data_IF_016206490123
#
_entry.id   IF_016206490123
#
_cell.length_a   1.000
_cell.length_b   1.000
_cell.length_c   1.000
_cell.angle_alpha   90.00
_cell.angle_beta   90.00
_cell.angle_gamma   90.00
#
_symmetry.space_group_name_H-M   'P 1'
#
loop_
_entity.id
_entity.type
_entity.pdbx_description
1 polymer ?
#
# COMPACT_ATOMS: atom_id res chain seq x y z
N UNK A 1 15.83 12.20 -4.27
CA UNK A 1 14.98 13.11 -4.14
C UNK A 1 14.63 14.01 -2.94
N UNK A 2 14.74 14.64 -2.58
CA UNK A 2 14.19 15.25 -2.00
C UNK A 2 13.44 16.40 -2.05
N UNK A 3 11.91 16.61 -2.00
CA UNK A 3 10.51 17.90 -2.28
C UNK A 3 10.63 18.46 -1.15
N UNK A 4 10.83 19.80 -1.11
CA UNK A 4 11.65 20.84 -0.17
C UNK A 4 9.83 21.35 -0.31
N UNK A 5 8.96 21.15 0.48
CA UNK A 5 7.89 21.56 0.27
C UNK A 5 7.93 22.81 1.41
N UNK A 6 7.54 23.94 0.56
CA UNK A 6 7.72 25.26 1.42
C UNK A 6 6.42 25.16 2.02
N UNK A 7 5.91 26.47 2.61
CA UNK A 7 4.51 26.61 3.44
C UNK A 7 3.42 26.27 2.72
N UNK A 8 3.12 26.19 1.63
CA UNK A 8 1.86 26.00 0.80
C UNK A 8 1.24 24.82 0.65
N UNK A 9 2.13 24.04 1.35
CA UNK A 9 1.97 21.94 1.03
C UNK A 9 2.00 21.41 0.45
N UNK A 10 2.13 20.20 -0.15
CA UNK A 10 1.97 19.21 -0.92
C UNK A 10 0.41 18.93 -1.35
N UNK A 11 0.04 19.39 -2.38
CA UNK A 11 -1.42 18.38 -2.40
C UNK A 11 -1.06 17.41 -3.29
N UNK A 12 -1.43 15.84 -3.31
CA UNK A 12 -1.15 14.73 -3.84
C UNK A 12 -1.99 14.79 -4.96
N UNK A 13 -2.19 14.36 -6.02
CA UNK A 13 -3.13 14.15 -7.39
C UNK A 13 -4.18 13.56 -6.58
N UNK A 14 -5.25 13.66 -7.37
CA UNK A 14 -6.86 12.84 -6.94
C UNK A 14 -6.71 11.79 -7.44
N UNK A 15 -5.76 11.10 -8.45
CA UNK A 15 -5.72 9.67 -9.22
C UNK A 15 -3.94 9.74 -9.97
N UNK A 16 -3.74 8.63 -10.19
CA UNK A 16 -2.46 7.62 -10.38
C UNK A 16 -1.71 7.24 -10.09
N UNK A 17 -0.50 6.75 -10.18
CA UNK A 17 0.05 5.81 -9.88
C UNK A 17 1.26 6.21 -8.65
N UNK A 18 1.36 5.01 -7.29
CA UNK A 18 2.22 4.92 -6.35
C UNK A 18 3.19 3.76 -6.78
N UNK A 19 4.08 4.07 -6.32
CA UNK A 19 5.31 3.16 -6.25
C UNK A 19 5.86 3.12 -5.17
N UNK A 20 5.92 2.06 -4.63
CA UNK A 20 6.34 1.73 -3.20
C UNK A 20 7.24 0.49 -3.49
N UNK A 21 8.44 0.78 -2.75
CA UNK A 21 9.75 -0.16 -2.82
C UNK A 21 9.84 -0.74 -0.99
N UNK A 22 9.85 -1.73 -1.06
CA UNK A 22 10.09 -2.66 0.41
C UNK A 22 11.54 -2.97 0.31
N UNK A 23 11.96 -2.73 1.17
CA UNK A 23 13.49 -3.19 1.36
C UNK A 23 13.85 -3.66 2.07
N UNK A 24 14.59 -4.55 2.63
CA UNK A 24 15.01 -5.39 3.63
C UNK A 24 15.76 -4.93 4.83
N UNK A 25 16.20 -4.81 5.92
CA UNK A 25 17.50 -4.24 7.18
C UNK A 25 18.59 -3.80 6.22
N UNK A 26 18.72 -4.58 5.67
CA UNK A 26 19.98 -4.89 4.64
C UNK A 26 20.33 -3.97 3.77
N UNK A 27 18.64 -3.00 3.47
CA UNK A 27 18.99 -2.06 1.81
C UNK A 27 18.97 -2.95 0.85
N UNK A 28 18.59 -3.90 1.12
CA UNK A 28 18.22 -5.26 -0.43
C UNK A 28 16.91 -4.89 -0.62
N UNK A 29 16.50 -4.85 -2.00
CA UNK A 29 14.97 -4.37 -2.63
C UNK A 29 14.43 -5.77 -2.69
N UNK A 30 13.12 -5.97 -1.65
CA UNK A 30 12.34 -7.15 -1.64
C UNK A 30 10.88 -7.30 -2.70
N UNK A 31 10.59 -6.37 -2.89
CA UNK A 31 9.42 -5.90 -3.54
C UNK A 31 9.24 -4.71 -3.85
N UNK A 32 8.90 -4.52 -5.25
CA UNK A 32 8.30 -3.21 -5.63
C UNK A 32 6.91 -3.51 -6.09
N UNK A 33 5.89 -2.77 -5.08
CA UNK A 33 4.36 -2.33 -5.69
C UNK A 33 3.98 -1.50 -6.38
N UNK A 34 3.30 -1.73 -7.31
CA UNK A 34 2.70 -0.51 -8.33
C UNK A 34 1.62 -0.28 -8.32
N UNK A 35 0.72 0.84 -7.63
CA UNK A 35 -0.15 0.76 -7.19
C UNK A 35 -1.33 2.00 -7.99
N UNK A 36 -2.23 1.73 -8.47
CA UNK A 36 -3.51 2.65 -8.99
C UNK A 36 -4.28 3.17 -7.86
N UNK A 37 -4.58 4.33 -8.01
CA UNK A 37 -5.14 5.12 -6.84
C UNK A 37 -5.75 6.08 -7.89
N UNK A 38 -7.34 6.08 -7.04
CA UNK A 38 -8.22 6.92 -7.38
C UNK A 38 -8.60 7.45 -6.17
N UNK A 39 -8.70 8.53 -5.34
CA UNK A 39 -9.54 8.94 -4.37
C UNK A 39 -10.67 10.10 -4.93
N UNK A 40 -11.11 10.28 -5.98
CA UNK A 40 -12.64 10.60 -6.65
C UNK A 40 -13.52 10.20 -5.55
N UNK A 41 -13.47 9.08 -5.15
CA UNK A 41 -14.54 8.55 -4.44
C UNK A 41 -14.44 9.29 -2.26
N UNK A 42 -12.95 10.27 -1.88
CA UNK A 42 -12.38 10.29 -0.80
C UNK A 42 -13.08 11.44 -0.33
N UNK A 43 -13.84 10.56 0.75
CA UNK A 43 -14.88 12.40 1.52
C UNK A 43 -13.73 13.13 2.26
N UNK A 44 -13.61 14.40 2.51
CA UNK A 44 -13.10 15.28 2.94
C UNK A 44 -12.90 14.96 4.18
N UNK A 45 -11.38 15.31 4.89
CA UNK A 45 -11.02 15.33 5.70
C UNK A 45 -10.13 13.75 6.12
N UNK A 46 -10.53 12.58 5.22
CA UNK A 46 -10.07 11.11 5.40
C UNK A 46 -8.77 11.05 5.38
N UNK A 47 -7.72 10.17 6.10
CA UNK A 47 -6.47 10.40 6.43
C UNK A 47 -5.81 9.24 6.41
N UNK A 48 -6.33 8.22 5.17
CA UNK A 48 -5.63 7.05 4.85
C UNK A 48 -6.48 7.12 3.47
N UNK A 49 -5.30 7.05 2.63
CA UNK A 49 -5.32 7.01 1.31
C UNK A 49 -4.95 5.80 0.81
N UNK A 50 -4.28 4.69 1.30
CA UNK A 50 -3.98 3.69 0.66
C UNK A 50 -4.14 2.46 1.72
N UNK A 51 -5.01 1.32 1.14
CA UNK A 51 -4.85 0.39 2.75
C UNK A 51 -4.78 -1.07 1.57
N UNK A 52 -3.85 -1.52 1.29
CA UNK A 52 -3.66 -2.99 0.35
C UNK A 52 -2.75 -4.11 1.49
N UNK A 53 -3.76 -5.29 0.84
CA UNK A 53 -3.72 -6.78 1.70
C UNK A 53 -3.00 -7.11 0.56
N UNK A 54 -2.11 -7.95 0.74
CA UNK A 54 -1.22 -8.79 -0.11
C UNK A 54 -1.00 -10.41 0.31
N UNK A 55 -2.55 -11.21 0.31
CA UNK A 55 -2.40 -12.55 0.78
C UNK A 55 -1.29 -13.41 -0.28
N UNK A 56 -0.66 -14.23 0.21
CA UNK A 56 0.12 -15.77 -0.28
C UNK A 56 -0.59 -16.91 0.25
N UNK A 57 -1.11 -17.22 -0.60
CA UNK A 57 -1.88 -19.03 -0.54
C UNK A 57 -0.78 -19.41 -0.69
N UNK A 58 -0.50 -20.77 -0.06
CA UNK A 58 0.51 -21.84 -0.88
C UNK A 58 -0.48 -22.97 -1.95
N UNK A 59 0.68 -23.29 -3.03
CA UNK A 59 -0.25 -23.78 -3.99
C UNK A 59 -1.23 -25.32 -3.88
N UNK A 60 -0.85 -25.26 -2.39
CA UNK A 60 -1.66 -26.98 -2.04
C UNK A 60 -2.28 -26.47 -1.12
N UNK A 61 -2.87 -25.59 -0.63
CA UNK A 61 -3.34 -25.34 0.52
C UNK A 61 -4.97 -24.89 0.25
N UNK A 62 -5.63 -25.96 1.11
CA UNK A 62 -7.12 -25.57 0.99
C UNK A 62 -7.44 -23.97 1.01
N UNK A 63 -8.62 -23.66 0.43
CA UNK A 63 -9.03 -22.57 0.68
C UNK A 63 -9.28 -21.99 2.18
N UNK A 64 -9.28 -21.07 3.06
CA UNK A 64 -8.90 -20.72 4.20
C UNK A 64 -10.32 -20.28 4.45
N UNK A 65 -10.82 -21.17 5.41
CA UNK A 65 -12.10 -21.04 6.35
C UNK A 65 -11.87 -19.06 6.44
N UNK A 66 -12.88 -18.51 6.24
CA UNK A 66 -12.74 -16.90 6.11
C UNK A 66 -11.98 -15.97 7.55
N UNK A 67 -12.53 -17.02 8.53
CA UNK A 67 -11.79 -16.58 9.82
C UNK A 67 -10.41 -16.94 10.03
N UNK A 68 -9.67 -17.94 8.84
CA UNK A 68 -7.95 -18.05 9.01
C UNK A 68 -7.37 -16.93 7.80
N UNK A 69 -8.21 -16.22 6.93
CA UNK A 69 -7.29 -14.91 6.17
C UNK A 69 -6.28 -14.52 6.41
N UNK A 70 -5.98 -13.94 7.82
CA UNK A 70 -5.57 -13.30 8.26
C UNK A 70 -3.81 -14.22 8.50
N UNK A 71 -3.55 -15.55 8.70
CA UNK A 71 -2.29 -16.05 8.41
C UNK A 71 -2.04 -16.13 7.65
N UNK A 72 -2.11 -15.70 6.26
CA UNK A 72 -1.56 -15.73 4.85
C UNK A 72 -1.70 -14.10 4.63
N UNK A 73 -1.45 -13.42 5.51
CA UNK A 73 -1.34 -11.49 5.19
C UNK A 73 0.28 -12.15 4.78
N UNK A 74 0.98 -11.34 3.48
CA UNK A 74 2.28 -11.25 3.58
C UNK A 74 2.74 -10.09 3.36
N UNK A 75 1.76 -9.02 2.93
CA UNK A 75 2.08 -7.50 2.92
C UNK A 75 0.64 -6.66 3.59
N UNK A 76 0.83 -5.72 4.14
CA UNK A 76 -0.14 -4.87 4.48
C UNK A 76 0.66 -3.33 4.05
N UNK A 77 -0.04 -2.74 3.27
CA UNK A 77 0.56 -1.08 2.94
C UNK A 77 -0.73 -0.40 3.82
N UNK A 78 -0.49 0.42 4.49
CA UNK A 78 -0.91 1.94 4.86
C UNK A 78 -0.16 3.11 4.79
N UNK A 79 -1.02 3.56 4.02
CA UNK A 79 -0.81 5.04 3.70
C UNK A 79 -1.48 5.88 4.07
N UNK A 80 -1.10 6.93 5.00
CA UNK A 80 -1.76 7.98 5.62
C UNK A 80 -1.53 9.52 5.26
#
# INVERSE_FOLDING_TARGET
GHINLGSSGYRVSRSGTIQVSLFNPHGTLVKMFVVLYDLTSMPPAARTFLRQRTLYMPARAEAPQPHHMHKWLRYLIHLR
#
